data_IF_150081731355
#
_entry.id   IF_150081731355
#
_cell.length_a   1.000
_cell.length_b   1.000
_cell.length_c   1.000
_cell.angle_alpha   90.00
_cell.angle_beta   90.00
_cell.angle_gamma   90.00
#
_symmetry.space_group_name_H-M   'P 1'
#
loop_
_entity.id
_entity.type
_entity.pdbx_description
1 polymer ?
#
# COMPACT_ATOMS: atom_id res chain seq x y z
N UNK A 1 -9.40 -28.51 -1.75
CA UNK A 1 -9.74 -28.04 -3.24
C UNK A 1 -8.54 -26.73 -3.36
N UNK A 2 -8.08 -26.83 -4.54
CA UNK A 2 -6.70 -25.03 -4.28
C UNK A 2 -7.73 -24.54 -4.73
N UNK A 3 -7.53 -23.66 -3.50
CA UNK A 3 -7.91 -22.28 -3.73
C UNK A 3 -7.97 -21.38 -5.21
N UNK A 4 -9.02 -21.14 -5.76
CA UNK A 4 -8.91 -20.14 -6.98
C UNK A 4 -8.02 -19.06 -6.32
N UNK A 5 -7.20 -18.22 -7.58
CA UNK A 5 -6.70 -17.46 -7.14
C UNK A 5 -7.11 -16.17 -7.08
N UNK A 6 -6.78 -15.44 -6.45
CA UNK A 6 -7.06 -14.14 -5.82
C UNK A 6 -7.31 -13.51 -6.79
N UNK A 7 -6.87 -12.97 -7.31
CA UNK A 7 -7.23 -12.31 -8.52
C UNK A 7 -5.93 -12.85 -10.00
N UNK A 8 -6.46 -11.93 -11.37
CA UNK A 8 -6.20 -12.39 -12.20
C UNK A 8 -4.88 -11.37 -12.73
N UNK A 9 -3.98 -11.87 -13.20
CA UNK A 9 -3.15 -10.82 -14.15
C UNK A 9 -2.28 -11.19 -15.87
N UNK A 10 -3.09 -10.24 -16.29
CA UNK A 10 -3.01 -10.61 -17.64
C UNK A 10 -1.94 -9.52 -18.57
N UNK A 11 -0.79 -10.64 -18.63
CA UNK A 11 0.65 -9.56 -19.60
C UNK A 11 0.42 -9.55 -20.99
N UNK A 12 -0.98 -9.60 -21.59
CA UNK A 12 -1.08 -9.90 -23.35
C UNK A 12 -0.73 -8.95 -24.19
N UNK A 13 -1.29 -7.49 -23.40
CA UNK A 13 -1.24 -6.28 -23.95
C UNK A 13 0.29 -5.66 -23.60
N UNK A 14 1.17 -5.93 -22.48
CA UNK A 14 2.59 -5.55 -22.29
C UNK A 14 3.67 -6.61 -23.20
N UNK A 15 3.14 -7.34 -23.54
CA UNK A 15 4.39 -8.76 -24.08
C UNK A 15 3.61 -8.81 -25.68
N UNK A 16 2.55 -7.96 -26.11
CA UNK A 16 2.67 -7.94 -27.60
C UNK A 16 2.59 -6.51 -27.72
N UNK A 17 2.55 -6.29 -29.61
CA UNK A 17 2.98 -4.97 -29.75
C UNK A 17 3.69 -4.00 -29.60
N UNK A 18 3.88 -2.95 -30.40
CA UNK A 18 4.94 -2.03 -30.40
C UNK A 18 5.70 -1.62 -29.24
N UNK A 19 4.93 -1.69 -27.67
CA UNK A 19 5.58 -1.03 -26.47
C UNK A 19 6.29 -2.78 -25.73
N UNK A 20 5.86 -4.05 -26.45
CA UNK A 20 6.66 -5.07 -25.79
C UNK A 20 7.64 -5.10 -25.74
N UNK A 21 8.82 -5.66 -25.09
CA UNK A 21 10.23 -6.13 -24.50
C UNK A 21 10.24 -7.17 -26.21
N UNK A 22 11.78 -7.39 -26.39
CA UNK A 22 11.29 -8.58 -26.88
C UNK A 22 11.36 -9.72 -26.34
N UNK A 23 10.73 -10.79 -26.88
CA UNK A 23 10.47 -11.63 -26.14
C UNK A 23 11.74 -12.80 -25.32
N UNK A 24 12.48 -12.62 -25.90
CA UNK A 24 13.85 -13.21 -25.72
C UNK A 24 14.19 -12.84 -24.19
N UNK A 25 14.50 -11.17 -24.02
CA UNK A 25 14.15 -10.31 -22.81
C UNK A 25 13.45 -10.54 -21.64
N UNK A 26 12.47 -10.90 -22.04
CA UNK A 26 11.29 -11.19 -20.78
C UNK A 26 11.60 -12.68 -20.54
N UNK A 27 12.00 -13.82 -21.26
CA UNK A 27 11.87 -14.76 -21.10
C UNK A 27 13.08 -15.08 -20.40
N UNK A 28 14.64 -14.24 -20.76
CA UNK A 28 15.70 -14.26 -19.84
C UNK A 28 15.23 -13.79 -18.31
N UNK A 29 14.46 -12.32 -18.18
CA UNK A 29 14.34 -11.97 -17.21
C UNK A 29 13.53 -13.25 -16.24
N UNK A 30 12.49 -14.01 -16.91
CA UNK A 30 11.11 -14.87 -15.70
C UNK A 30 12.53 -15.71 -15.85
N UNK A 31 13.69 -16.33 -16.51
CA UNK A 31 14.13 -17.20 -16.46
C UNK A 31 15.18 -17.29 -15.05
N UNK A 32 15.60 -15.83 -14.77
CA UNK A 32 16.46 -15.27 -13.95
C UNK A 32 15.90 -15.35 -12.51
N UNK A 33 14.49 -15.04 -12.85
CA UNK A 33 13.59 -14.94 -11.47
C UNK A 33 13.08 -16.38 -10.78
N UNK A 34 13.77 -17.41 -11.80
CA UNK A 34 13.70 -19.01 -10.29
C UNK A 34 14.57 -18.74 -9.60
N UNK A 35 15.66 -17.76 -9.47
CA UNK A 35 17.05 -18.05 -8.25
C UNK A 35 15.92 -17.06 -7.29
N UNK A 36 15.21 -16.43 -7.34
CA UNK A 36 14.49 -15.27 -6.60
C UNK A 36 13.36 -15.92 -5.41
N UNK A 37 12.68 -17.22 -6.67
CA UNK A 37 11.61 -18.04 -6.04
C UNK A 37 12.41 -18.55 -4.67
N UNK A 38 13.79 -19.52 -5.13
CA UNK A 38 14.27 -20.23 -4.50
C UNK A 38 14.86 -19.43 -3.14
N UNK A 39 15.51 -18.62 -3.29
CA UNK A 39 15.40 -17.96 -2.15
C UNK A 39 14.63 -17.37 -1.48
N UNK A 40 13.69 -17.12 -1.83
CA UNK A 40 12.15 -16.82 -0.84
C UNK A 40 11.98 -18.08 0.03
N UNK A 41 11.67 -19.17 -1.08
CA UNK A 41 11.46 -20.74 -0.72
C UNK A 41 12.35 -20.98 1.17
N UNK A 42 14.16 -20.61 0.61
CA UNK A 42 14.69 -20.60 1.99
C UNK A 42 14.58 -19.73 2.69
N UNK A 43 14.36 -18.61 2.87
CA UNK A 43 14.09 -17.50 3.70
C UNK A 43 12.69 -17.97 4.32
N UNK A 44 11.76 -18.63 3.76
CA UNK A 44 10.71 -19.52 4.34
C UNK A 44 10.71 -20.48 5.23
N UNK A 45 11.79 -21.47 4.82
CA UNK A 45 12.21 -22.75 5.44
C UNK A 45 12.96 -21.91 6.50
N UNK A 46 13.52 -21.49 6.07
CA UNK A 46 14.97 -21.19 7.73
C UNK A 46 14.12 -19.99 8.72
N UNK A 47 13.01 -19.12 8.44
CA UNK A 47 12.55 -18.58 9.28
C UNK A 47 13.10 -17.45 9.19
N UNK A 48 14.36 -17.19 8.22
CA UNK A 48 15.43 -16.08 8.17
C UNK A 48 14.87 -14.36 7.44
N UNK A 49 13.82 -14.35 6.97
CA UNK A 49 12.61 -13.48 6.53
C UNK A 49 11.41 -13.56 7.12
N UNK A 50 11.38 -12.80 8.26
CA UNK A 50 10.05 -12.54 9.24
C UNK A 50 9.21 -12.18 8.46
N UNK A 51 8.82 -11.43 7.38
CA UNK A 51 8.03 -10.76 6.24
C UNK A 51 6.70 -12.32 6.00
N UNK A 52 7.72 -13.31 5.90
CA UNK A 52 7.14 -14.01 5.23
C UNK A 52 6.50 -15.16 5.98
N UNK A 53 6.15 -14.93 7.41
CA UNK A 53 6.06 -15.47 8.32
C UNK A 53 4.47 -14.87 9.17
N UNK A 54 4.58 -13.48 8.73
CA UNK A 54 3.35 -12.58 9.53
C UNK A 54 1.96 -12.78 9.02
N UNK A 55 1.76 -13.68 7.62
CA UNK A 55 0.34 -14.03 6.85
C UNK A 55 0.04 -14.99 8.22
N UNK A 56 0.76 -15.85 8.76
CA UNK A 56 -0.35 -17.36 9.40
C UNK A 56 0.47 -16.96 10.80
N UNK A 57 1.03 -15.25 11.37
CA UNK A 57 1.06 -15.43 12.82
C UNK A 57 -0.15 -14.62 13.75
N UNK A 58 -0.92 -15.35 14.77
CA UNK A 58 -2.23 -14.70 15.65
C UNK A 58 -1.67 -14.68 16.72
N UNK A 59 -0.70 -14.41 17.28
CA UNK A 59 0.13 -13.82 18.65
C UNK A 59 -0.33 -12.05 18.58
N UNK A 60 0.65 -11.35 17.85
CA UNK A 60 -0.04 -9.79 17.58
C UNK A 60 -1.22 -9.79 17.29
N UNK A 61 -2.39 -10.20 16.78
CA UNK A 61 -3.55 -10.22 16.20
C UNK A 61 -4.44 -10.03 17.61
N UNK A 62 -4.26 -10.82 18.40
CA UNK A 62 -4.69 -10.74 19.99
C UNK A 62 -4.46 -10.09 20.84
N UNK A 63 -3.44 -9.52 20.63
CA UNK A 63 -2.83 -7.82 21.36
C UNK A 63 -3.28 -6.66 20.73
N UNK A 64 -3.54 -6.69 19.47
CA UNK A 64 -4.18 -5.86 18.51
C UNK A 64 -5.67 -5.62 18.99
N UNK A 65 -6.20 -7.12 18.83
CA UNK A 65 -7.81 -6.96 18.98
C UNK A 65 -8.33 -6.67 20.69
N UNK A 66 -6.94 -6.95 21.27
CA UNK A 66 -7.72 -6.12 22.78
C UNK A 66 -7.55 -4.81 23.03
N UNK A 67 -6.60 -3.96 22.06
CA UNK A 67 -6.26 -2.79 22.18
C UNK A 67 -7.37 -1.82 21.79
N UNK A 68 -7.66 -2.17 20.20
CA UNK A 68 -9.17 -2.02 19.57
C UNK A 68 -10.40 -2.27 20.23
N UNK A 69 -10.10 -2.87 21.61
CA UNK A 69 -11.27 -3.13 21.55
C UNK A 69 -11.34 -1.99 23.05
N UNK A 70 -10.07 -1.64 23.44
CA UNK A 70 -10.44 -0.76 24.58
C UNK A 70 -10.59 1.07 24.10
N UNK A 71 -10.14 0.78 22.62
CA UNK A 71 -10.45 2.27 21.77
C UNK A 71 -12.12 2.68 21.45
N UNK A 72 -12.56 1.44 21.70
CA UNK A 72 -14.07 1.68 20.65
C UNK A 72 -14.89 2.90 21.40
N UNK A 73 -14.61 3.15 22.78
CA UNK A 73 -15.22 4.33 23.27
C UNK A 73 -14.91 5.68 22.84
N UNK A 74 -13.45 6.01 22.11
CA UNK A 74 -13.48 6.81 21.67
C UNK A 74 -14.11 7.90 20.34
N UNK A 75 -14.02 8.85 20.17
CA UNK A 75 -14.87 9.33 19.02
C UNK A 75 -13.42 9.30 17.76
N UNK A 76 -12.72 9.66 18.33
CA UNK A 76 -11.42 9.47 17.47
C UNK A 76 -10.31 9.09 17.74
N UNK A 77 -9.87 8.40 16.53
CA UNK A 77 -8.43 7.45 17.14
C UNK A 77 -7.43 8.51 15.73
N UNK A 78 -6.56 9.09 16.29
CA UNK A 78 -5.23 9.79 15.60
C UNK A 78 -4.10 8.76 15.49
N UNK A 79 -3.84 8.33 13.82
CA UNK A 79 -2.55 7.85 13.64
C UNK A 79 -0.99 8.86 13.71
N UNK A 80 -0.78 8.93 14.59
CA UNK A 80 0.74 9.48 14.39
C UNK A 80 1.83 8.94 13.79
N UNK A 81 2.28 8.79 12.55
CA UNK A 81 3.41 8.26 12.27
C UNK A 81 3.59 8.72 10.88
N UNK A 82 4.87 8.25 9.75
CA UNK A 82 5.63 8.86 8.83
C UNK A 82 5.30 7.96 8.16
N UNK A 83 5.58 8.02 6.27
CA UNK A 83 5.93 6.76 5.40
C UNK A 83 5.54 5.26 5.95
N UNK A 84 6.52 4.30 6.42
CA UNK A 84 5.50 2.96 6.41
C UNK A 84 4.66 3.23 7.66
N UNK A 85 4.94 3.55 8.71
CA UNK A 85 3.96 3.75 10.14
C UNK A 85 2.61 4.08 9.90
N UNK A 86 2.46 4.90 8.74
CA UNK A 86 1.16 5.39 8.27
C UNK A 86 0.54 4.99 7.08
N UNK A 87 1.53 5.21 5.71
CA UNK A 87 0.89 4.94 4.26
C UNK A 87 -0.06 3.06 4.22
N UNK A 88 0.68 2.06 4.77
CA UNK A 88 0.32 0.81 4.93
C UNK A 88 -1.52 0.93 5.85
N UNK A 89 -1.54 1.41 6.79
CA UNK A 89 -3.27 2.00 7.50
C UNK A 89 -3.81 2.60 6.66
N UNK A 90 -3.29 3.66 5.96
CA UNK A 90 -3.92 4.47 5.30
C UNK A 90 -4.81 3.56 3.84
N UNK A 91 -4.10 2.57 3.18
CA UNK A 91 -4.37 1.91 2.42
C UNK A 91 -5.62 1.13 2.64
N UNK A 92 -5.61 0.63 4.08
CA UNK A 92 -6.53 0.03 4.55
C UNK A 92 -8.09 0.70 4.77
N UNK A 93 -7.77 1.88 5.06
CA UNK A 93 -9.40 2.83 4.94
C UNK A 93 -10.48 2.50 3.89
N UNK A 94 -9.84 2.20 2.85
CA UNK A 94 -10.84 1.62 1.59
C UNK A 94 -11.96 0.75 2.48
N UNK A 95 -11.83 -0.02 3.26
CA UNK A 95 -12.21 -1.25 3.85
C UNK A 95 -12.60 -0.68 4.96
N UNK A 96 -13.32 0.52 5.36
CA UNK A 96 -13.80 0.82 6.87
C UNK A 96 -15.14 0.40 7.07
N UNK A 97 -15.59 0.00 8.08
CA UNK A 97 -17.09 -0.56 7.98
C UNK A 97 -17.87 -0.03 9.36
N UNK A 98 -17.12 0.85 10.34
CA UNK A 98 -17.57 1.05 11.01
C UNK A 98 -16.95 3.51 11.01
N UNK A 99 -17.99 4.19 11.26
CA UNK A 99 -17.79 5.33 11.44
C UNK A 99 -17.21 5.54 12.70
N UNK A 100 -17.75 5.45 13.95
CA UNK A 100 -16.96 5.32 15.22
C UNK A 100 -16.06 4.34 15.44
N UNK A 101 -14.72 4.50 16.26
CA UNK A 101 -14.26 5.69 16.23
C UNK A 101 -13.65 5.73 14.78
N UNK A 102 -13.33 7.23 14.45
CA UNK A 102 -13.41 7.75 13.38
C UNK A 102 -11.41 7.66 13.20
N UNK A 103 -10.95 7.04 12.67
CA UNK A 103 -9.64 6.83 12.52
C UNK A 103 -8.75 7.55 11.35
N UNK A 104 -8.32 8.89 12.04
CA UNK A 104 -7.33 9.42 10.95
C UNK A 104 -6.26 9.74 10.76
N UNK A 105 -5.10 9.74 9.43
CA UNK A 105 -3.62 9.40 9.91
C UNK A 105 -2.84 11.10 9.53
N UNK A 106 -2.04 10.82 10.87
CA UNK A 106 -1.51 12.43 10.45
C UNK A 106 -0.14 11.61 10.34
N UNK A 107 0.32 11.60 9.33
CA UNK A 107 1.44 11.69 8.25
C UNK A 107 2.61 12.66 8.17
N UNK A 108 2.10 14.34 7.88
CA UNK A 108 3.21 15.08 8.02
C UNK A 108 2.78 15.96 9.10
N UNK A 109 3.81 16.52 9.65
CA UNK A 109 3.91 17.64 10.55
C UNK A 109 4.08 19.14 10.35
N UNK A 110 2.57 19.28 8.81
CA UNK A 110 2.35 20.24 9.01
C UNK A 110 1.84 21.22 9.92
N UNK A 111 2.83 22.67 10.12
CA UNK A 111 1.85 23.29 11.33
C UNK A 111 0.12 23.86 11.22
N UNK A 112 -0.06 24.08 9.67
CA UNK A 112 -1.51 24.52 10.04
C UNK A 112 -2.37 23.47 9.66
N UNK A 113 -2.11 22.53 9.53
CA UNK A 113 -3.28 21.26 9.39
C UNK A 113 -2.97 20.96 10.68
N UNK A 114 -1.99 20.25 11.48
CA UNK A 114 -1.71 19.87 12.68
C UNK A 114 -2.64 20.64 13.47
N UNK A 115 -1.95 22.25 13.29
CA UNK A 115 -2.72 22.93 14.74
C UNK A 115 -4.57 22.76 14.35
N UNK A 116 -5.19 22.92 13.32
CA UNK A 116 -6.27 22.59 12.72
C UNK A 116 -6.89 21.61 13.49
N UNK A 117 -6.17 19.74 13.36
CA UNK A 117 -6.62 18.95 13.95
C UNK A 117 -6.77 18.82 15.54
N UNK A 118 -5.87 19.07 16.37
CA UNK A 118 -5.67 19.64 17.69
C UNK A 118 -7.19 21.03 18.35
N UNK A 119 -7.28 22.00 17.31
CA UNK A 119 -8.71 22.33 17.55
C UNK A 119 -9.81 21.66 17.57
N UNK A 120 -9.82 20.85 16.47
CA UNK A 120 -11.24 19.95 15.99
C UNK A 120 -11.12 18.80 16.83
N UNK A 121 -10.47 18.18 17.39
CA UNK A 121 -10.21 17.31 18.26
C UNK A 121 -11.17 17.30 19.92
N UNK A 122 -12.22 16.76 19.90
CA UNK A 122 -12.68 16.57 21.21
C UNK A 122 -11.68 15.78 22.46
N UNK A 123 -10.27 16.22 22.70
CA UNK A 123 -9.51 15.69 23.28
C UNK A 123 -9.63 14.78 23.75
N UNK A 124 -10.56 15.32 25.30
CA UNK A 124 -11.12 14.38 25.98
C UNK A 124 -11.41 12.83 25.84
N UNK A 125 -12.03 13.01 24.22
CA UNK A 125 -12.77 11.79 23.24
C UNK A 125 -11.86 11.07 22.10
N UNK A 126 -10.40 11.66 22.68
CA UNK A 126 -9.66 11.16 21.39
C UNK A 126 -7.96 10.19 21.90
N UNK A 127 -7.73 9.22 21.04
CA UNK A 127 -6.67 8.49 21.24
C UNK A 127 -5.82 8.67 20.13
N UNK A 128 -4.23 8.91 20.68
CA UNK A 128 -3.54 8.62 19.94
C UNK A 128 -2.68 7.20 19.82
N UNK A 129 -2.38 6.79 18.58
CA UNK A 129 -2.03 5.76 18.24
C UNK A 129 -0.74 6.55 17.52
N UNK A 130 0.54 6.18 18.39
CA UNK A 130 1.78 6.72 18.05
C UNK A 130 3.01 5.53 17.28
N UNK A 131 3.50 5.62 15.70
CA UNK A 131 3.81 4.59 15.34
C UNK A 131 4.90 5.06 14.89
N UNK A 132 6.33 4.55 15.34
CA UNK A 132 7.36 4.39 14.89
C UNK A 132 8.52 3.56 14.66
N UNK A 133 8.78 2.66 14.10
CA UNK A 133 9.56 1.10 14.42
C UNK A 133 10.91 1.68 15.42
N UNK A 134 11.60 2.71 14.68
CA UNK A 134 13.01 2.95 15.78
C UNK A 134 12.85 4.25 16.90
N UNK A 135 11.24 4.44 17.06
CA UNK A 135 10.92 4.92 18.04
C UNK A 135 11.90 6.60 18.47
N UNK A 136 12.62 6.77 16.98
CA UNK A 136 13.66 8.40 17.35
C UNK A 136 13.13 9.14 16.11
N UNK A 137 11.93 8.92 15.26
CA UNK A 137 11.09 9.77 14.23
C UNK A 137 10.92 11.04 14.60
N UNK A 138 11.63 11.97 14.33
CA UNK A 138 11.17 14.01 14.71
C UNK A 138 10.09 14.08 14.73
N UNK A 139 9.15 13.53 13.38
CA UNK A 139 8.14 13.87 13.36
C UNK A 139 6.77 13.67 13.89
N UNK A 140 7.00 11.93 13.90
CA UNK A 140 6.01 11.70 15.16
C UNK A 140 6.20 11.97 16.56
N UNK A 141 7.70 11.78 17.35
CA UNK A 141 8.13 12.56 18.40
C UNK A 141 6.93 13.98 18.61
N UNK A 142 7.76 14.94 17.77
CA UNK A 142 6.90 16.21 17.95
C UNK A 142 5.35 16.25 17.80
N UNK A 143 4.80 15.81 17.04
CA UNK A 143 3.20 15.57 16.84
C UNK A 143 2.78 14.54 18.43
N UNK A 144 3.69 13.52 18.64
CA UNK A 144 3.01 13.37 20.38
C UNK A 144 3.23 14.01 21.35
N UNK A 145 4.57 14.70 21.48
CA UNK A 145 4.97 15.67 22.51
C UNK A 145 3.95 17.08 22.51
N UNK A 146 3.43 17.73 21.26
CA UNK A 146 2.55 18.36 20.87
C UNK A 146 0.93 18.09 21.38
N UNK A 147 0.72 16.76 21.16
CA UNK A 147 -0.53 16.09 21.19
C UNK A 147 -1.05 16.36 23.06
N UNK A 148 0.43 15.66 23.65
CA UNK A 148 0.10 15.37 25.28
C UNK A 148 -0.09 16.71 25.81
N UNK A 149 0.68 17.88 25.39
CA UNK A 149 0.52 18.67 25.89
C UNK A 149 -0.61 19.51 25.43
N UNK A 150 -1.24 19.25 24.26
CA UNK A 150 -2.72 19.99 24.05
C UNK A 150 -3.56 18.91 24.53
N UNK A 151 -3.48 17.62 25.63
CA UNK A 151 -4.02 17.45 26.45
C UNK A 151 -4.29 17.75 27.73
N UNK A 152 -2.94 18.24 28.36
CA UNK A 152 -2.62 18.42 29.31
C UNK A 152 -3.56 20.12 29.84
N UNK A 153 -3.18 20.64 28.97
CA UNK A 153 -3.97 22.17 28.75
C UNK A 153 -5.55 22.17 28.68
N UNK A 154 -6.09 21.07 27.69
CA UNK A 154 -7.47 20.78 28.18
C UNK A 154 -8.05 19.92 29.59
N UNK A 155 -7.03 19.56 30.50
CA UNK A 155 -6.98 18.99 31.95
C UNK A 155 -7.34 17.87 31.88
N UNK A 156 -7.01 17.31 30.77
CA UNK A 156 -6.82 15.43 31.00
C UNK A 156 -5.38 15.27 32.09
N UNK A 157 -5.94 14.45 33.01
CA UNK A 157 -4.64 13.88 33.76
C UNK A 157 -4.29 12.50 33.51
N UNK A 158 -4.60 11.66 32.90
CA UNK A 158 -4.45 10.55 32.54
C UNK A 158 -4.16 10.49 31.53
N UNK A 159 -2.74 10.63 30.52
CA UNK A 159 -2.08 10.48 29.47
C UNK A 159 -2.14 8.80 28.93
N UNK A 160 -2.03 8.31 29.82
CA UNK A 160 -1.91 7.01 29.67
C UNK A 160 -3.16 6.31 29.04
N UNK A 161 -4.24 6.70 29.13
CA UNK A 161 -5.43 6.49 28.59
C UNK A 161 -5.58 6.75 27.52
N UNK A 162 -4.53 7.96 26.77
CA UNK A 162 -5.08 9.08 25.35
C UNK A 162 -3.63 7.99 24.02
N UNK A 163 -3.26 7.30 25.06
CA UNK A 163 -1.68 6.82 24.28
C UNK A 163 -1.89 5.20 23.85
N UNK A 164 -1.57 4.92 22.77
CA UNK A 164 -1.20 3.46 22.27
C UNK A 164 0.56 3.73 21.77
N UNK A 165 1.57 3.19 21.69
CA UNK A 165 2.64 3.01 21.45
C UNK A 165 2.91 2.30 20.03
N UNK A 166 3.44 2.33 19.28
CA UNK A 166 3.77 0.76 18.58
C UNK A 166 5.63 1.07 17.85
N UNK A 167 6.22 0.60 18.73
CA UNK A 167 7.58 0.83 18.61
C UNK A 167 8.33 -0.86 18.69
N UNK A 168 9.58 -1.05 18.33
CA UNK A 168 10.48 -1.66 18.19
C UNK A 168 10.80 -2.34 20.00
N UNK A 169 10.95 -3.37 20.64
CA UNK A 169 11.05 -3.57 21.62
C UNK A 169 12.29 -3.30 22.09
N UNK A 170 12.79 -2.05 22.15
CA UNK A 170 14.57 -1.42 23.05
C UNK A 170 14.03 0.02 23.18
N UNK A 171 15.09 0.40 23.99
CA UNK A 171 14.87 1.97 24.31
C UNK A 171 15.18 2.55 23.41
N UNK A 172 14.22 3.96 23.01
CA UNK A 172 13.77 4.68 22.22
C UNK A 172 13.59 5.86 22.81
N UNK A 173 13.36 7.22 22.12
CA UNK A 173 12.60 8.23 22.84
C UNK A 173 11.14 8.09 23.14
N UNK A 174 10.31 7.22 22.29
CA UNK A 174 9.28 7.12 22.11
C UNK A 174 9.17 6.21 22.86
N UNK A 175 9.45 4.96 23.52
CA UNK A 175 9.54 3.53 24.48
C UNK A 175 9.49 4.64 25.62
N UNK A 176 10.34 5.54 25.60
CA UNK A 176 10.36 6.77 27.41
C UNK A 176 9.21 7.39 27.88
N UNK A 177 8.90 7.96 26.08
CA UNK A 177 7.48 8.87 26.37
C UNK A 177 6.55 8.01 26.96
N UNK A 178 6.50 6.50 25.99
CA UNK A 178 5.43 5.69 26.55
C UNK A 178 5.59 5.13 28.18
N UNK A 179 6.90 4.84 29.00
CA UNK A 179 7.11 4.81 29.84
C UNK A 179 6.50 5.84 30.91
N UNK A 180 7.12 7.02 31.02
CA UNK A 180 6.70 7.90 31.78
C UNK A 180 5.40 8.44 32.04
N UNK A 181 4.36 8.00 30.84
CA UNK A 181 2.91 7.95 31.07
C UNK A 181 2.49 6.83 31.57
N UNK A 182 3.16 5.79 31.31
CA UNK A 182 2.29 4.43 31.68
C UNK A 182 1.69 4.13 30.56
N UNK A 183 1.67 4.50 29.41
CA UNK A 183 1.10 3.99 28.31
C UNK A 183 1.38 2.70 27.66
N UNK A 184 -0.06 1.97 26.73
CA UNK A 184 0.63 1.11 26.58
C UNK A 184 1.05 0.85 24.88
N UNK A 185 2.10 -0.14 25.25
CA UNK A 185 2.92 -0.62 24.60
C UNK A 185 2.80 -1.46 23.91
N UNK A 186 2.97 -2.17 22.21
CA UNK A 186 3.15 -2.89 21.34
C UNK A 186 3.92 -2.91 20.23
N UNK A 187 4.97 -3.74 20.56
CA UNK A 187 6.01 -4.65 19.71
C UNK A 187 5.63 -4.10 17.95
N UNK A 188 6.50 -3.34 17.49
CA UNK A 188 6.76 -3.52 15.93
C UNK A 188 8.04 -4.87 16.07
N UNK A 189 7.69 -5.77 14.70
CA UNK A 189 8.29 -6.65 14.74
C UNK A 189 9.62 -6.45 13.99
N UNK A 190 11.10 -6.87 14.73
CA UNK A 190 12.20 -6.39 14.31
C UNK A 190 12.49 -6.64 13.03
N UNK A 191 12.48 -7.65 12.10
CA UNK A 191 12.53 -8.16 10.98
C UNK A 191 11.76 -7.99 9.84
N UNK A 192 10.99 -6.60 10.53
CA UNK A 192 10.26 -6.27 9.04
C UNK A 192 10.32 -4.80 9.32
N UNK A 193 10.68 -3.97 7.48
CA UNK A 193 11.22 -2.70 7.45
C UNK A 193 9.37 -2.25 7.42
N UNK A 194 9.59 -0.73 7.85
CA UNK A 194 8.43 0.12 7.38
C UNK A 194 7.18 0.02 6.80
N UNK A 195 7.77 -0.10 5.70
CA UNK A 195 7.35 -0.28 4.01
C UNK A 195 6.77 -1.86 4.29
N UNK A 196 6.72 -2.39 4.42
CA UNK A 196 6.52 -3.93 4.75
C UNK A 196 5.33 -4.27 5.64
N UNK A 197 5.66 -3.34 6.62
CA UNK A 197 4.91 -3.48 8.16
C UNK A 197 2.99 -3.32 8.01
N UNK A 198 2.51 -3.28 6.49
CA UNK A 198 0.86 -3.38 7.17
C UNK A 198 0.20 -4.60 7.08
N UNK A 199 1.26 -5.55 7.23
CA UNK A 199 0.27 -6.89 7.40
C UNK A 199 0.58 -7.25 8.89
N UNK A 200 1.67 -6.30 9.83
CA UNK A 200 1.56 -6.42 11.00
C UNK A 200 1.04 -5.86 11.55
N UNK A 201 1.35 -5.65 13.42
CA UNK A 201 0.53 -4.89 13.84
C UNK A 201 0.11 -3.18 13.70
N UNK A 202 1.48 -2.70 12.83
CA UNK A 202 1.34 -1.10 12.28
C UNK A 202 -0.24 -1.04 11.59
N UNK A 203 -0.63 -1.97 10.68
CA UNK A 203 -1.63 -2.19 10.04
C UNK A 203 -3.03 -2.69 10.70
N UNK A 204 -2.86 -3.66 11.69
CA UNK A 204 -3.47 -4.74 12.51
C UNK A 204 -4.56 -3.51 13.44
N UNK A 205 -3.86 -2.77 14.48
CA UNK A 205 -4.07 -1.88 15.11
C UNK A 205 -5.15 -0.75 14.74
N UNK A 206 -5.29 0.21 13.29
CA UNK A 206 -5.92 0.83 13.22
C UNK A 206 -6.88 -0.32 11.94
N UNK A 207 -6.70 -0.93 11.08
CA UNK A 207 -7.37 -1.52 10.98
C UNK A 207 -8.45 -2.76 11.37
N UNK A 208 -8.10 -2.88 12.83
CA UNK A 208 -9.33 -3.73 13.69
C UNK A 208 -10.55 -2.50 14.08
N UNK A 209 -9.47 -1.11 14.72
CA UNK A 209 -10.50 -0.08 15.00
C UNK A 209 -11.06 0.17 13.84
N UNK A 210 -10.99 0.38 12.78
CA UNK A 210 -12.15 0.34 11.34
C UNK A 210 -12.92 -0.52 11.15
N UNK A 211 -13.01 -1.94 12.13
CA UNK A 211 -13.75 -3.04 12.30
C UNK A 211 -13.08 -3.96 10.59
N UNK A 212 -12.73 -3.89 10.18
CA UNK A 212 -11.68 -4.57 9.01
C UNK A 212 -11.73 -6.23 9.59
N UNK A 213 -11.84 -6.94 9.37
CA UNK A 213 -11.42 -9.05 9.51
C UNK A 213 -10.03 -8.95 9.30
N UNK A 214 -8.94 -8.14 10.28
CA UNK A 214 -7.64 -8.22 9.48
C UNK A 214 -7.42 -10.00 9.38
N UNK A 215 -7.70 -10.74 10.35
CA UNK A 215 -7.96 -12.08 9.62
C UNK A 215 -7.91 -12.70 8.17
N UNK A 216 -8.76 -12.27 7.79
CA UNK A 216 -9.89 -12.46 6.08
C UNK A 216 -7.95 -11.89 5.60
N UNK A 217 -7.86 -10.83 5.75
CA UNK A 217 -6.68 -9.70 5.51
C UNK A 217 -5.27 -10.76 5.18
N UNK A 218 -5.24 -11.15 6.14
CA UNK A 218 -4.15 -12.32 6.12
C UNK A 218 -4.09 -13.81 5.58
N UNK A 219 -5.31 -14.04 5.56
CA UNK A 219 -5.75 -15.31 4.42
C UNK A 219 -5.43 -15.12 3.25
N UNK A 220 -5.39 -13.85 2.77
CA UNK A 220 -5.43 -13.22 1.59
C UNK A 220 -4.02 -13.07 1.12
N UNK A 221 -3.27 -12.45 2.11
CA UNK A 221 -1.91 -12.26 2.06
C UNK A 221 -1.35 -13.50 1.75
N UNK A 222 -1.90 -14.72 2.60
CA UNK A 222 -0.80 -15.86 2.74
C UNK A 222 -0.93 -16.82 1.37
N UNK A 223 -2.94 -16.47 0.80
CA UNK A 223 -2.70 -17.05 -0.79
C UNK A 223 -1.76 -16.49 -1.74
N UNK A 224 -1.75 -15.11 -1.61
CA UNK A 224 -0.91 -15.24 -2.61
C UNK A 224 0.63 -15.05 -2.33
N UNK A 225 0.92 -15.34 -1.07
CA UNK A 225 2.54 -16.00 -0.79
C UNK A 225 2.85 -16.98 -1.30
N UNK A 226 1.65 -18.12 -1.42
CA UNK A 226 1.67 -19.44 -1.50
C UNK A 226 1.23 -19.85 -3.01
N UNK A 227 1.04 -18.98 -3.85
CA UNK A 227 1.42 -18.98 -5.28
C UNK A 227 2.78 -18.52 -5.18
N UNK A 228 3.47 -17.81 -5.22
CA UNK A 228 4.84 -17.50 -5.11
C UNK A 228 5.59 -18.91 -4.84
N UNK A 229 5.54 -19.14 -3.62
CA UNK A 229 6.41 -20.42 -2.70
C UNK A 229 6.00 -21.86 -3.20
N UNK A 230 4.57 -22.01 -4.13
CA UNK A 230 4.03 -23.45 -4.75
C UNK A 230 4.45 -23.36 -6.28
N UNK A 231 4.66 -22.05 -6.73
CA UNK A 231 5.11 -22.05 -8.28
C UNK A 231 5.84 -23.45 -8.75
N UNK A 232 5.47 -23.95 -9.64
CA UNK A 232 6.20 -25.44 -10.57
C UNK A 232 7.49 -24.42 -11.46
N UNK A 233 7.24 -23.25 -11.86
CA UNK A 233 8.42 -22.29 -12.73
C UNK A 233 7.77 -21.31 -12.54
N UNK A 234 8.98 -20.36 -12.59
CA UNK A 234 8.57 -18.61 -12.86
C UNK A 234 7.46 -18.19 -13.28
N UNK A 235 6.80 -18.87 -14.23
CA UNK A 235 5.86 -18.51 -15.05
C UNK A 235 4.26 -18.79 -14.02
N UNK A 236 4.27 -19.91 -13.63
CA UNK A 236 3.09 -19.61 -12.25
C UNK A 236 3.11 -18.71 -11.70
N UNK A 237 4.34 -17.81 -10.79
CA UNK A 237 4.10 -17.30 -10.15
C UNK A 237 3.67 -15.67 -10.57
N UNK A 238 2.54 -15.06 -10.47
CA UNK A 238 2.16 -13.83 -10.85
C UNK A 238 3.53 -12.86 -10.16
N UNK A 239 3.41 -12.75 -9.35
CA UNK A 239 4.55 -11.67 -8.75
C UNK A 239 6.04 -11.88 -9.47
N UNK A 240 6.88 -12.88 -10.26
CA UNK A 240 7.87 -12.98 -11.13
C UNK A 240 7.31 -12.31 -12.28
N UNK A 241 6.20 -13.00 -12.91
CA UNK A 241 5.55 -12.30 -14.03
C UNK A 241 5.98 -10.63 -13.91
N UNK A 242 5.73 -10.41 -13.25
CA UNK A 242 5.38 -8.90 -13.26
C UNK A 242 6.77 -8.11 -13.14
N UNK A 243 7.86 -8.77 -12.28
CA UNK A 243 8.67 -8.29 -11.74
C UNK A 243 9.97 -9.03 -13.19
N UNK A 244 9.81 -9.84 -13.75
CA UNK A 244 10.23 -10.26 -14.89
C UNK A 244 9.93 -8.91 -16.24
N UNK A 245 8.49 -8.96 -16.75
CA UNK A 245 8.49 -7.71 -17.25
C UNK A 245 9.10 -6.49 -17.01
N UNK A 246 9.26 -5.81 -15.53
CA UNK A 246 9.70 -4.56 -15.54
C UNK A 246 11.42 -4.39 -15.86
N UNK A 247 11.63 -5.78 -15.54
CA UNK A 247 13.17 -5.94 -15.61
C UNK A 247 13.20 -6.12 -16.98
N UNK A 248 12.91 -6.49 -17.63
CA UNK A 248 13.10 -6.74 -19.53
C UNK A 248 12.74 -5.08 -19.55
N UNK A 249 11.17 -4.70 -19.36
CA UNK A 249 11.35 -3.21 -19.96
C UNK A 249 12.90 -2.42 -19.57
N UNK A 250 12.74 -2.16 -18.27
CA UNK A 250 14.28 -1.56 -18.17
C UNK A 250 15.47 -1.64 -18.48
N UNK A 251 15.86 -2.88 -18.94
CA UNK A 251 16.84 -3.28 -20.24
C UNK A 251 17.09 -3.03 -21.19
N UNK A 252 15.62 -2.73 -21.75
CA UNK A 252 15.04 -2.56 -23.02
C UNK A 252 15.01 -1.24 -23.45
N UNK A 253 14.29 -0.56 -23.03
CA UNK A 253 13.49 0.82 -23.45
C UNK A 253 13.41 1.74 -22.19
N UNK A 254 14.62 1.87 -21.63
CA UNK A 254 14.61 2.69 -20.12
C UNK A 254 13.76 3.50 -19.62
N UNK A 255 13.05 2.11 -19.15
CA UNK A 255 11.90 2.32 -18.04
C UNK A 255 11.89 3.39 -17.15
N UNK A 256 11.51 4.47 -17.49
CA UNK A 256 11.54 5.62 -16.27
C UNK A 256 10.84 5.43 -15.32
N UNK A 257 9.51 5.26 -15.94
CA UNK A 257 8.39 5.34 -14.99
C UNK A 257 7.00 4.20 -15.09
N UNK A 258 6.84 4.19 -13.86
CA UNK A 258 5.92 2.72 -13.37
C UNK A 258 4.27 3.45 -13.21
N UNK A 259 3.13 3.47 -13.22
CA UNK A 259 2.12 3.21 -13.70
C UNK A 259 1.20 2.60 -12.64
N UNK A 260 0.77 2.77 -11.69
CA UNK A 260 -0.92 2.21 -11.07
C UNK A 260 -1.82 2.94 -11.46
N UNK A 261 -2.72 2.31 -11.93
CA UNK A 261 -3.92 2.90 -12.48
C UNK A 261 -4.60 2.23 -11.89
N UNK A 262 -5.65 2.07 -10.91
CA UNK A 262 -6.77 1.75 -10.41
C UNK A 262 -8.32 2.30 -11.10
N UNK A 263 -9.16 1.74 -11.57
CA UNK A 263 -10.54 1.46 -11.96
C UNK A 263 -11.57 1.71 -10.78
N UNK A 264 -11.14 2.11 -9.51
CA UNK A 264 -12.09 2.00 -8.13
C UNK A 264 -11.68 2.72 -6.89
N UNK A 265 -12.15 3.63 -6.55
CA UNK A 265 -12.10 4.91 -5.17
C UNK A 265 -11.57 3.98 -4.09
N UNK A 266 -11.99 3.37 -4.34
CA UNK A 266 -11.45 2.20 -2.75
C UNK A 266 -10.04 1.72 -2.67
N UNK A 267 -9.42 1.63 -4.56
CA UNK A 267 -7.57 1.55 -4.31
C UNK A 267 -7.10 2.60 -4.57
N UNK A 268 -7.60 3.71 -4.75
CA UNK A 268 -7.18 5.16 -4.34
C UNK A 268 -5.99 5.51 -3.74
N UNK A 269 -5.73 5.19 -2.23
CA UNK A 269 -5.33 5.30 -1.16
C UNK A 269 -4.23 4.19 -1.42
N UNK A 270 -4.12 3.16 -1.79
CA UNK A 270 -3.44 1.65 -2.25
C UNK A 270 -2.20 2.41 -3.11
N UNK A 271 -2.13 3.60 -4.03
CA UNK A 271 -1.31 3.53 -4.50
C UNK A 271 -0.25 4.50 -3.45
N UNK A 272 -0.75 5.00 -2.58
CA UNK A 272 0.46 5.90 -1.99
C UNK A 272 1.24 4.72 -0.94
N UNK A 273 0.92 3.75 -0.46
CA UNK A 273 1.97 2.90 0.17
C UNK A 273 2.63 1.71 -0.80
N UNK A 274 2.15 1.37 -2.34
CA UNK A 274 2.65 0.67 -3.35
C UNK A 274 4.05 2.06 -3.86
N UNK A 275 3.49 3.52 -3.83
CA UNK A 275 4.67 4.29 -4.17
C UNK A 275 6.44 4.07 -3.12
N UNK A 276 5.89 4.23 -2.16
CA UNK A 276 6.73 3.80 -1.07
C UNK A 276 7.29 2.31 -1.56
N UNK A 277 6.38 1.30 -1.23
CA UNK A 277 7.20 0.27 -1.16
C UNK A 277 8.38 0.04 -2.80
N UNK A 278 7.79 0.65 -3.63
CA UNK A 278 8.58 0.59 -4.69
C UNK A 278 9.59 1.30 -5.21
N UNK A 279 9.30 2.83 -4.59
CA UNK A 279 10.76 3.50 -4.97
C UNK A 279 11.85 3.39 -3.89
N UNK A 280 11.70 3.22 -2.49
CA UNK A 280 12.59 3.19 -1.46
C UNK A 280 13.52 1.65 -1.04
N UNK A 281 12.83 0.79 -2.27
CA UNK A 281 12.94 -0.74 -2.54
C UNK A 281 14.11 -0.81 -3.40
N UNK A 282 13.13 -0.04 -4.53
CA UNK A 282 14.39 -0.75 -6.11
C UNK A 282 15.07 0.85 -6.61
N UNK A 283 14.86 2.03 -5.96
CA UNK A 283 15.76 2.97 -6.14
C UNK A 283 16.99 3.46 -5.77
N UNK A 284 18.06 2.20 -6.33
CA UNK A 284 19.41 2.70 -5.83
C UNK A 284 20.28 2.22 -7.00
N UNK A 285 21.45 2.34 -7.00
CA UNK A 285 22.75 2.28 -7.77
C UNK A 285 22.26 3.07 -8.72
N UNK A 286 21.71 3.87 -8.95
CA UNK A 286 21.05 4.41 -10.49
C UNK A 286 20.40 4.01 -11.11
N UNK A 287 19.51 2.97 -10.32
CA UNK A 287 18.39 2.23 -10.83
C UNK A 287 17.52 2.34 -10.70
N UNK A 288 16.31 1.97 -11.42
CA UNK A 288 14.77 1.88 -10.97
C UNK A 288 14.14 2.82 -11.62
N UNK A 289 12.69 2.95 -11.22
CA UNK A 289 11.63 3.17 -11.87
C UNK A 289 10.88 4.45 -10.86
N UNK A 290 10.45 5.68 -11.69
CA UNK A 290 9.48 6.39 -10.44
C UNK A 290 8.07 5.75 -10.44
N UNK A 291 7.34 5.00 -9.34
CA UNK A 291 6.22 5.02 -8.82
C UNK A 291 5.15 6.19 -9.35
N UNK A 292 4.23 5.93 -10.09
CA UNK A 292 3.32 7.06 -10.17
C UNK A 292 1.95 6.19 -9.86
N UNK A 293 0.81 7.03 -9.01
CA UNK A 293 -0.31 6.23 -8.49
C UNK A 293 -1.30 7.45 -9.08
N UNK A 294 -2.54 6.64 -10.33
CA UNK A 294 -3.08 7.64 -10.78
C UNK A 294 -4.90 7.04 -10.60
N UNK A 295 -6.03 7.46 -10.52
CA UNK A 295 -7.18 7.20 -10.44
C UNK A 295 -8.05 7.21 -11.75
N UNK A 296 -8.44 5.71 -12.24
CA UNK A 296 -9.74 5.78 -13.21
C UNK A 296 -11.04 6.05 -13.43
N UNK A 297 -11.61 6.77 -13.93
CA UNK A 297 -11.61 7.09 -15.18
C UNK A 297 -10.85 8.66 -14.84
N UNK A 298 -11.23 9.62 -13.80
CA UNK A 298 -10.41 10.53 -13.18
C UNK A 298 -9.40 11.20 -14.05
N UNK A 299 -8.02 10.37 -13.95
CA UNK A 299 -7.52 10.92 -14.29
C UNK A 299 -7.23 10.35 -15.99
N UNK A 300 -7.93 10.01 -17.15
CA UNK A 300 -8.69 10.04 -18.14
C UNK A 300 -8.04 11.64 -18.87
N UNK A 301 -8.73 12.23 -17.97
CA UNK A 301 -9.11 13.45 -18.09
C UNK A 301 -7.82 14.35 -17.51
N UNK A 302 -7.00 14.31 -17.14
CA UNK A 302 -5.67 14.76 -16.46
C UNK A 302 -4.17 14.67 -17.38
N UNK A 303 -4.13 13.23 -17.64
CA UNK A 303 -2.86 12.42 -17.46
C UNK A 303 -2.96 11.87 -18.84
N UNK A 304 -4.04 11.64 -19.00
CA UNK A 304 -3.92 10.20 -20.83
C UNK A 304 -3.18 10.89 -22.28
N UNK A 305 -3.16 12.19 -22.06
CA UNK A 305 -2.48 12.38 -23.13
C UNK A 305 -1.03 12.35 -23.06
N UNK A 306 -0.82 13.22 -22.06
CA UNK A 306 0.80 12.80 -21.28
C UNK A 306 1.29 11.22 -21.85
N UNK A 307 0.58 10.11 -21.47
CA UNK A 307 0.85 8.44 -21.24
C UNK A 307 0.70 8.14 -22.43
N UNK A 308 -0.57 8.43 -23.44
CA UNK A 308 -0.22 7.97 -25.13
C UNK A 308 0.98 8.68 -25.62
N UNK A 309 0.99 9.75 -25.68
CA UNK A 309 1.68 10.70 -26.92
C UNK A 309 2.88 11.14 -26.57
N UNK A 310 3.18 10.84 -25.26
CA UNK A 310 4.22 11.86 -24.64
C UNK A 310 5.66 10.66 -24.74
N UNK A 311 6.52 10.60 -23.73
CA UNK A 311 8.26 9.78 -24.14
C UNK A 311 8.23 8.39 -24.04
N UNK A 312 6.90 7.46 -24.19
CA UNK A 312 7.12 6.15 -23.70
C UNK A 312 7.77 5.08 -23.10
N UNK A 313 8.38 5.69 -21.91
CA UNK A 313 9.09 5.14 -21.64
C UNK A 313 8.61 4.58 -19.90
N UNK A 314 6.94 4.37 -20.01
CA UNK A 314 5.72 4.10 -18.87
C UNK A 314 5.89 2.40 -19.34
N UNK A 315 5.70 1.82 -17.58
CA UNK A 315 5.11 0.99 -17.87
C UNK A 315 3.58 0.97 -17.05
N UNK A 316 2.64 0.48 -17.46
CA UNK A 316 0.84 0.85 -17.08
C UNK A 316 0.37 -0.45 -16.41
N UNK A 317 0.07 -0.84 -15.07
CA UNK A 317 -0.65 -1.51 -14.37
C UNK A 317 -2.39 -0.94 -14.09
N UNK A 318 -2.74 -1.63 -15.14
CA UNK A 318 -4.36 -1.46 -14.51
C UNK A 318 -4.92 -2.11 -13.53
N UNK A 319 -5.57 -1.74 -12.60
CA UNK A 319 -6.13 -2.36 -11.82
C UNK A 319 -8.22 -2.38 -11.90
N UNK A 320 -8.53 -3.12 -12.52
CA UNK A 320 -10.04 -3.08 -12.58
C UNK A 320 -10.28 -3.97 -11.71
N UNK A 321 -12.16 -3.94 -11.27
CA UNK A 321 -12.82 -4.24 -10.48
C UNK A 321 -14.18 -4.95 -10.85
N UNK A 322 -14.87 -6.03 -10.53
CA UNK A 322 -16.32 -6.38 -11.45
C UNK A 322 -17.07 -5.48 -10.94
N UNK A 323 -16.92 -4.44 -11.89
CA UNK A 323 -18.29 -3.58 -11.64
C UNK A 323 -19.62 -3.07 -12.53
N UNK A 324 -19.57 -3.91 -13.59
CA UNK A 324 -20.61 -4.39 -14.34
C UNK A 324 -21.72 -4.73 -13.92
N UNK A 325 -22.73 -4.05 -14.08
CA UNK A 325 -24.25 -4.04 -13.27
C UNK A 325 -24.50 -3.30 -12.10
N UNK A 326 -23.62 -3.08 -11.74
CA UNK A 326 -23.17 -2.08 -10.40
C UNK A 326 -24.07 -0.64 -10.35
N UNK A 327 -24.08 -0.13 -9.55
CA UNK A 327 -24.56 1.36 -9.09
C UNK A 327 -25.79 1.54 -9.71
N UNK A 328 -26.22 3.11 -9.61
CA UNK A 328 -27.42 3.19 -10.28
C UNK A 328 -27.55 3.18 -11.87
N UNK A 329 -28.62 3.34 -12.17
CA UNK A 329 -28.60 3.50 -13.81
C UNK A 329 -28.82 5.04 -14.44
N UNK A 330 -28.45 4.80 -15.39
CA UNK A 330 -29.22 6.35 -16.65
C UNK A 330 -30.51 5.90 -17.01
N UNK A 331 -31.55 7.20 -15.95
CA UNK A 331 -33.17 6.72 -16.59
C UNK A 331 -33.12 6.88 -18.09
N UNK A 332 -33.38 5.90 -18.59
CA UNK A 332 -34.08 5.19 -20.27
C UNK A 332 -34.62 6.83 -21.23
N UNK A 333 -35.63 6.92 -20.26
CA UNK A 333 -36.41 8.62 -20.85
C UNK A 333 -35.67 9.48 -21.35
N UNK A 334 -34.68 10.17 -19.86
CA UNK A 334 -34.15 11.38 -19.90
C UNK A 334 -32.72 11.07 -20.78
N UNK A 335 -32.29 10.18 -20.84
CA UNK A 335 -30.66 9.56 -21.41
C UNK A 335 -31.28 10.12 -23.10
N UNK A 336 -32.16 9.03 -23.87
CA UNK A 336 -32.49 9.23 -25.03
C UNK A 336 -33.28 10.77 -25.43
N UNK A 337 -33.93 11.29 -24.69
CA UNK A 337 -34.24 13.24 -24.94
C UNK A 337 -33.20 13.55 -25.27
N UNK A 338 -32.14 13.48 -24.32
CA UNK A 338 -30.39 14.14 -24.01
C UNK A 338 -29.82 13.70 -25.75
N UNK A 339 -30.02 12.64 -26.46
CA UNK A 339 -29.61 12.09 -27.43
C UNK A 339 -28.46 11.10 -26.91
N UNK A 340 -28.30 10.68 -26.22
CA UNK A 340 -27.62 10.03 -24.71
C UNK A 340 -27.77 8.43 -25.34
N UNK A 341 -27.92 7.37 -26.15
CA UNK A 341 -28.68 6.30 -26.57
C UNK A 341 -28.01 5.26 -25.77
N UNK A 342 -26.31 5.33 -25.92
CA UNK A 342 -25.27 4.61 -25.22
C UNK A 342 -25.34 5.15 -24.01
N UNK A 343 -25.76 5.31 -23.18
CA UNK A 343 -26.10 5.44 -21.54
C UNK A 343 -27.47 5.04 -21.23
N UNK A 344 -28.33 4.67 -21.80
CA UNK A 344 -30.10 4.28 -21.97
C UNK A 344 -30.23 3.19 -20.91
N UNK A 345 -30.06 2.99 -20.10
CA UNK A 345 -30.12 2.09 -18.71
C UNK A 345 -29.28 1.53 -18.58
N UNK A 346 -27.63 1.73 -19.14
CA UNK A 346 -26.64 1.72 -18.75
C UNK A 346 -26.46 1.94 -16.61
N UNK A 347 -25.66 0.96 -16.18
CA UNK A 347 -25.34 1.57 -15.12
C UNK A 347 -23.91 2.24 -14.46
N UNK A 348 -24.03 3.05 -14.03
CA UNK A 348 -22.24 3.65 -13.80
C UNK A 348 -21.08 2.64 -13.53
N UNK A 349 -21.33 1.23 -13.35
CA UNK A 349 -19.96 0.29 -13.07
C UNK A 349 -19.99 -0.21 -14.77
N UNK A 350 -21.09 -0.02 -15.90
CA UNK A 350 -20.96 -0.52 -16.94
C UNK A 350 -19.97 0.54 -17.61
N UNK A 351 -20.58 1.77 -17.19
CA UNK A 351 -19.45 3.00 -17.95
C UNK A 351 -17.44 2.77 -17.40
N UNK A 352 -17.75 2.34 -16.15
CA UNK A 352 -16.12 2.76 -15.50
C UNK A 352 -15.61 1.15 -16.10
N UNK A 353 -16.17 -0.18 -16.50
CA UNK A 353 -15.69 -1.50 -17.10
C UNK A 353 -14.93 -0.59 -18.62
N UNK A 354 -16.22 0.14 -19.47
CA UNK A 354 -16.13 -0.09 -20.51
C UNK A 354 -14.72 1.18 -21.09
N UNK A 355 -14.49 1.59 -19.30
CA UNK A 355 -13.15 2.71 -19.98
C UNK A 355 -12.15 2.51 -19.67
N UNK A 356 -12.05 1.16 -18.57
CA UNK A 356 -11.04 0.56 -18.18
C UNK A 356 -10.10 -0.31 -19.08
N UNK A 357 -11.12 -0.54 -20.21
CA UNK A 357 -11.30 -1.57 -21.15
C UNK A 357 -10.77 -0.70 -22.15
N UNK A 358 -11.29 0.57 -22.75
CA UNK A 358 -11.23 1.36 -23.54
C UNK A 358 -9.60 2.14 -23.40
N UNK A 359 -9.34 2.44 -22.01
CA UNK A 359 -8.04 3.34 -21.71
C UNK A 359 -6.59 2.16 -22.15
N UNK A 360 -6.71 0.77 -21.57
CA UNK A 360 -5.83 -0.22 -21.90
C UNK A 360 -5.81 -0.65 -23.00
N UNK A 361 -6.66 -0.77 -24.44
CA UNK A 361 -6.63 -1.07 -25.42
C UNK A 361 -6.10 0.63 -26.19
N UNK A 362 -6.42 1.66 -25.44
CA UNK A 362 -5.79 2.86 -26.60
C UNK A 362 -4.49 3.41 -26.20
N UNK A 363 -3.94 2.63 -25.39
CA UNK A 363 -2.67 2.37 -24.66
C UNK A 363 -1.45 2.06 -25.59
N UNK A 364 -2.38 0.71 -25.54
CA UNK A 364 -1.72 -0.37 -26.08
C UNK A 364 -1.50 -0.40 -27.64
N UNK A 365 -2.45 0.20 -28.34
CA UNK A 365 -2.46 0.76 -29.85
C UNK A 365 -1.54 1.66 -29.99
N UNK A 366 -1.19 2.63 -28.98
CA UNK A 366 -0.16 3.46 -29.42
C UNK A 366 1.10 3.52 -28.86
N UNK A 367 1.21 2.05 -28.58
CA UNK A 367 2.93 1.52 -28.31
C UNK A 367 3.10 1.20 -26.92
N UNK A 368 1.93 1.47 -25.80
CA UNK A 368 2.22 1.58 -24.47
C UNK A 368 2.06 0.07 -23.94
N UNK A 369 3.24 -0.14 -23.00
CA UNK A 369 3.23 -1.63 -22.59
C UNK A 369 1.93 -2.01 -21.37
N UNK A 370 1.20 -2.41 -21.29
CA UNK A 370 -0.12 -2.30 -20.46
C UNK A 370 -0.43 -4.00 -19.81
N UNK A 371 0.11 -3.45 -18.30
CA UNK A 371 -0.44 -4.94 -17.51
C UNK A 371 -1.87 -4.99 -16.78
N UNK A 372 -2.41 -6.06 -16.52
CA UNK A 372 -3.87 -5.43 -16.05
C UNK A 372 -3.58 -6.75 -15.25
N UNK A 373 -4.65 -5.86 -14.15
CA UNK A 373 -4.85 -7.14 -12.28
C UNK A 373 -6.08 -6.69 -12.79
N UNK A 374 -7.14 -7.93 -12.81
CA UNK A 374 -8.23 -7.84 -12.55
C UNK A 374 -8.65 -8.78 -10.63
N UNK A 375 -10.16 -7.54 -9.85
CA UNK A 375 -10.09 -7.91 -8.75
C UNK A 375 -11.67 -8.61 -9.10
N UNK A 376 -11.95 -9.83 -8.35
CA UNK A 376 -13.57 -10.10 -8.47
C UNK A 376 -14.19 -8.89 -7.54
N UNK A 377 -13.54 -8.15 -6.42
CA UNK A 377 -13.93 -6.86 -5.12
C UNK A 377 -13.04 -6.44 -4.31
N UNK A 378 -13.17 -5.40 -3.83
CA UNK A 378 -12.67 -5.19 -2.77
C UNK A 378 -12.94 -5.52 -1.39
N UNK A 379 -12.08 -6.50 -0.88
CA UNK A 379 -12.42 -6.87 0.52
C UNK A 379 -11.23 -6.98 0.99
N UNK A 380 -11.30 -7.86 2.12
CA UNK A 380 -9.84 -7.90 2.71
C UNK A 380 -9.16 -9.06 2.48
N UNK A 381 -9.97 -10.07 2.29
CA UNK A 381 -9.57 -11.34 1.22
C UNK A 381 -8.09 -10.21 0.19
N UNK A 382 -9.04 -9.96 -0.82
CA UNK A 382 -8.21 -9.55 -2.27
C UNK A 382 -7.34 -8.34 -2.03
N UNK A 383 -7.37 -7.42 -0.98
CA UNK A 383 -6.83 -6.26 -0.46
C UNK A 383 -5.16 -6.98 0.16
N UNK A 384 -5.64 -8.03 0.90
CA UNK A 384 -4.91 -8.74 1.71
C UNK A 384 -3.64 -9.04 0.71
N UNK A 385 -4.27 -9.99 -0.76
CA UNK A 385 -3.62 -10.66 -1.25
C UNK A 385 -2.51 -9.82 -2.42
N UNK A 386 -3.45 -9.01 -2.55
CA UNK A 386 -2.75 -7.24 -3.51
C UNK A 386 -1.49 -6.86 -2.70
N UNK A 387 -1.94 -6.65 -1.49
CA UNK A 387 -0.54 -6.60 -0.52
C UNK A 387 0.43 -7.27 -0.94
N UNK A 388 0.33 -8.34 -0.58
CA UNK A 388 1.62 -9.47 -0.40
C UNK A 388 1.70 -9.62 -1.81
N UNK A 389 1.17 -9.33 -2.53
CA UNK A 389 1.48 -9.94 -4.23
C UNK A 389 2.61 -8.54 -4.56
N UNK A 390 2.62 -7.27 -4.45
CA UNK A 390 3.33 -6.43 -4.95
C UNK A 390 4.61 -6.51 -3.83
N UNK A 391 4.23 -6.75 -2.31
CA UNK A 391 5.78 -7.22 -1.42
C UNK A 391 6.52 -8.06 -2.24
N UNK A 392 6.05 -9.25 -2.55
CA UNK A 392 6.50 -10.46 -3.59
C UNK A 392 7.48 -9.72 -4.58
N UNK A 393 6.70 -8.92 -5.26
CA UNK A 393 7.15 -8.25 -6.86
C UNK A 393 8.54 -7.42 -6.41
N UNK A 394 7.59 -6.72 -5.90
CA UNK A 394 9.24 -5.75 -5.41
C UNK A 394 10.20 -6.80 -4.72
N UNK A 395 10.21 -7.59 -4.07
CA UNK A 395 11.67 -8.12 -3.49
C UNK A 395 12.32 -8.93 -4.58
N UNK A 396 11.46 -9.50 -5.43
CA UNK A 396 11.95 -10.52 -6.45
C UNK A 396 12.87 -9.43 -7.76
N UNK A 397 11.99 -8.61 -7.85
CA UNK A 397 12.65 -7.63 -8.72
C UNK A 397 13.91 -6.93 -8.33
N UNK A 398 13.89 -6.88 -6.96
CA UNK A 398 14.98 -6.17 -6.23
C UNK A 398 16.50 -7.24 -6.13
N UNK A 399 16.09 -8.48 -6.31
CA UNK A 399 16.76 -9.28 -6.84
C UNK A 399 16.90 -9.67 -8.16
N UNK A 400 16.44 -9.33 -8.88
CA UNK A 400 16.61 -9.42 -10.61
C UNK A 400 17.93 -8.00 -10.87
N UNK A 401 17.44 -6.96 -10.23
CA UNK A 401 18.45 -5.81 -10.44
C UNK A 401 19.90 -5.76 -9.69
N UNK A 402 19.70 -7.03 -8.55
CA UNK A 402 21.13 -7.37 -7.88
C UNK A 402 21.16 -5.99 -6.26
N UNK A 403 20.46 -5.19 -6.33
CA UNK A 403 19.79 -4.55 -4.88
C UNK A 403 19.13 -4.90 -3.84
N UNK A 404 19.66 -4.51 -2.62
CA UNK A 404 18.69 -4.81 -1.33
C UNK A 404 17.39 -4.12 -1.25
N UNK A 405 16.65 -4.89 -1.34
CA UNK A 405 15.08 -4.25 -1.21
C UNK A 405 14.78 -3.89 -0.25
N UNK A 406 15.36 -4.01 1.07
CA UNK A 406 14.67 -3.55 2.67
C UNK A 406 15.44 -2.81 3.34
N UNK A 407 16.66 -1.96 2.57
CA UNK A 407 17.46 -1.14 3.37
C UNK A 407 16.80 -0.08 2.59
N UNK A 408 17.17 1.15 2.81
CA UNK A 408 16.65 2.84 2.14
C UNK A 408 18.30 3.98 3.33
N UNK A 409 19.64 3.83 2.61
CA UNK A 409 20.49 4.44 3.13
C UNK A 409 20.27 5.91 2.75
N UNK A 410 19.76 6.07 1.48
CA UNK A 410 19.62 7.72 0.88
C UNK A 410 18.57 8.42 1.87
N UNK A 411 18.11 7.95 2.65
CA UNK A 411 17.13 8.84 3.40
C UNK A 411 17.72 9.30 4.73
N UNK A 412 19.26 8.98 5.29
CA UNK A 412 19.79 9.68 6.36
C UNK A 412 20.86 10.94 6.82
N UNK A 413 21.03 10.99 5.59
CA UNK A 413 21.69 12.21 5.54
C UNK A 413 21.08 13.72 5.80
N UNK A 414 20.00 13.70 5.04
CA UNK A 414 18.60 14.65 4.98
C UNK A 414 18.49 14.74 6.55
N UNK A 415 18.18 13.64 7.64
CA UNK A 415 17.62 13.47 9.13
C UNK A 415 18.67 14.19 10.13
N UNK A 416 19.90 13.78 9.74
CA UNK A 416 20.85 14.12 10.16
C UNK A 416 21.19 15.59 9.92
N UNK A 417 21.21 16.55 8.33
CA UNK A 417 20.79 17.94 8.29
C UNK A 417 20.15 18.48 9.04
N UNK A 418 18.65 18.28 9.07
CA UNK A 418 17.37 18.54 9.46
C UNK A 418 17.80 18.72 11.33
N UNK A 419 18.34 17.75 12.09
CA UNK A 419 18.88 17.89 13.30
C UNK A 419 20.02 19.05 13.67
N UNK A 420 20.73 18.89 12.44
CA UNK A 420 21.53 20.09 12.76
C UNK A 420 20.70 21.47 13.24
N UNK A 421 20.64 21.95 12.05
CA UNK A 421 19.22 23.20 11.57
C UNK A 421 18.13 23.01 12.55
N UNK A 422 17.81 22.27 13.62
CA UNK A 422 17.25 22.45 14.60
C UNK A 422 17.72 22.74 15.71
N UNK A 423 19.77 22.42 16.17
CA UNK A 423 19.95 22.84 16.82
C UNK A 423 20.52 24.06 16.91
N UNK A 424 20.90 24.95 15.70
CA UNK A 424 20.90 25.99 15.74
C UNK A 424 20.06 27.07 15.84
#
# INVERSE_FOLDING_TARGET
MPQSAPFAVNLELALSGKGAPPSAAYDQALAKSAAALDWLRQQKANKTLELLGIPAATADLRAAAKQAAALKNFATVAVLGIGGSSLGGQALTALRKVSKPFVEFHDNPDPFSWTKALKRFDLKKTHFVAISKSGGTAETLMQVLTAADALERHGVKQLKKHFTIITEPHQSALADFADSIGAVRLDHPLGVGGRYSVLTMVGALPGLVMGLNFKQLRVGAQAALDQVLNAATPADAPAACGAALHYALSQQHKLATTILWPYVDDLSVFGGWWRQLWAESLGKDGQGSTPVSVLGPVDQHSQLQLFRDGPGNALFTLMAVDTKDKGPAAPRARANALGLKYLAGKKMGDLVDAEARATAQTLFKNGRPVRQIHLPKVDEFHLGALIMHFMLETIIMGKLMGVDPFDQPGVEEGKVLARKYLAE
#
